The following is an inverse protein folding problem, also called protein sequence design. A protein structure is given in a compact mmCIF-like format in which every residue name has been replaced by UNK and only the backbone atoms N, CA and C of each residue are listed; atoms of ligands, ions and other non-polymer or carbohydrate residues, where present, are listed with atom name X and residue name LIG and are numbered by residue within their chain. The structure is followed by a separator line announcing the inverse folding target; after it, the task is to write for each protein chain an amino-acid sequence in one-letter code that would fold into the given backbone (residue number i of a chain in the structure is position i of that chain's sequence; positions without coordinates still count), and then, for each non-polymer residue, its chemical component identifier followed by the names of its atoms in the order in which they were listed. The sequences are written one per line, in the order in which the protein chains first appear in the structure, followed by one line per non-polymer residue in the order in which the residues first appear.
data_IF_539661593477
#
_entry.id   IF_539661593477
#
_cell.length_a   1.000
_cell.length_b   1.000
_cell.length_c   1.000
_cell.angle_alpha   90.00
_cell.angle_beta   90.00
_cell.angle_gamma   90.00
#
_symmetry.space_group_name_H-M   'P 1'
#
loop_
_entity.id
_entity.type
_entity.pdbx_description
1 polymer ?
#
# COMPACT_ATOMS: atom_id res chain seq x y z
N UNK A 1 25.87 12.12 9.10
CA UNK A 1 24.65 12.45 10.20
C UNK A 1 23.06 12.18 9.45
N UNK A 2 22.70 11.34 9.08
CA UNK A 2 21.76 10.52 8.47
C UNK A 2 20.26 10.59 9.04
N UNK A 3 19.58 11.68 9.74
CA UNK A 3 18.31 11.68 10.92
C UNK A 3 17.42 11.52 10.44
N UNK A 4 17.51 12.11 8.52
CA UNK A 4 16.37 12.26 7.17
C UNK A 4 16.31 11.27 6.98
N UNK A 5 16.69 9.90 6.98
CA UNK A 5 16.26 8.70 6.15
C UNK A 5 14.80 7.68 6.94
N UNK A 6 14.10 7.44 5.66
CA UNK A 6 12.92 6.30 6.19
C UNK A 6 13.30 5.26 6.78
N UNK A 7 13.06 4.82 7.62
CA UNK A 7 13.57 3.50 8.48
C UNK A 7 13.56 2.56 7.73
N UNK A 8 14.57 1.33 7.82
CA UNK A 8 14.83 0.68 6.79
C UNK A 8 13.42 -0.52 6.66
N UNK A 9 12.84 -0.85 8.15
CA UNK A 9 11.49 -1.70 8.06
C UNK A 9 10.49 -0.91 7.54
N UNK A 10 10.25 0.21 6.95
CA UNK A 10 9.40 1.08 6.69
C UNK A 10 9.54 0.70 5.24
N UNK A 11 11.01 0.98 4.83
CA UNK A 11 11.27 0.81 3.16
C UNK A 11 11.05 -0.56 2.54
N UNK A 12 11.23 -1.43 3.57
CA UNK A 12 11.06 -3.10 2.95
C UNK A 12 9.74 -2.88 3.13
N UNK A 13 8.40 -2.57 4.07
CA UNK A 13 7.24 -2.84 3.79
C UNK A 13 6.83 -2.19 2.78
N UNK A 14 7.59 -1.08 2.11
CA UNK A 14 6.61 0.18 1.41
C UNK A 14 7.13 -1.09 -0.38
N UNK A 15 8.34 -1.16 -0.09
CA UNK A 15 8.84 -2.22 -1.58
C UNK A 15 8.17 -3.64 -1.31
N UNK A 16 7.56 -4.23 -0.01
CA UNK A 16 6.44 -5.18 -0.56
C UNK A 16 4.96 -4.67 -1.00
N UNK A 17 4.61 -3.70 -0.27
CA UNK A 17 3.57 -3.28 -0.75
C UNK A 17 3.32 -3.10 -2.32
N UNK A 18 4.57 -2.36 -2.60
CA UNK A 18 4.66 -2.19 -4.64
C UNK A 18 4.88 -3.11 -5.00
N UNK A 19 5.80 -4.33 -4.50
CA UNK A 19 5.69 -5.38 -5.26
C UNK A 19 4.48 -6.58 -5.05
N UNK A 20 3.72 -6.74 -4.30
CA UNK A 20 2.11 -7.18 -4.23
C UNK A 20 0.93 -6.09 -5.00
N UNK A 21 1.47 -4.89 -5.65
CA UNK A 21 0.09 -4.08 -6.18
C UNK A 21 0.11 -4.33 -7.81
N UNK A 22 1.55 -5.27 -8.16
CA UNK A 22 0.92 -5.63 -10.04
C UNK A 22 -0.13 -7.41 -9.71
N UNK A 23 1.10 -7.75 -9.10
CA UNK A 23 -0.03 -9.27 -8.57
C UNK A 23 -1.68 -9.02 -8.34
N UNK A 24 -1.84 -8.49 -7.74
CA UNK A 24 -3.31 -8.05 -7.09
C UNK A 24 -3.70 -7.36 -8.34
N UNK A 25 -3.30 -5.98 -8.63
CA UNK A 25 -3.88 -6.08 -10.39
C UNK A 25 -4.06 -6.87 -11.51
N UNK A 26 -3.42 -7.70 -11.44
CA UNK A 26 -3.07 -9.02 -12.53
C UNK A 26 -4.15 -10.05 -12.02
N UNK A 27 -4.23 -10.51 -10.55
CA UNK A 27 -4.19 -11.77 -10.57
C UNK A 27 -5.22 -12.28 -9.50
N UNK A 28 -6.14 -11.12 -8.90
CA UNK A 28 -6.88 -11.20 -8.08
C UNK A 28 -8.43 -11.71 -8.04
N UNK A 29 -8.43 -12.44 -6.99
CA UNK A 29 -9.83 -13.08 -7.26
C UNK A 29 -10.92 -12.09 -6.74
N UNK A 30 -11.61 -11.63 -8.23
CA UNK A 30 -12.63 -10.53 -8.26
C UNK A 30 -12.09 -9.16 -9.45
N UNK A 31 -11.40 -9.10 -9.75
CA UNK A 31 -10.37 -8.29 -10.74
C UNK A 31 -10.61 -6.77 -9.82
N UNK A 32 -9.52 -6.61 -9.08
CA UNK A 32 -9.33 -5.90 -8.16
C UNK A 32 -8.32 -4.67 -9.36
N UNK A 33 -7.83 -3.61 -8.92
CA UNK A 33 -6.86 -2.42 -9.24
C UNK A 33 -6.28 -2.15 -8.42
N UNK A 34 -5.03 -1.64 -8.34
CA UNK A 34 -4.32 -1.24 -7.11
C UNK A 34 -3.08 -0.17 -7.47
N UNK A 35 -3.36 1.22 -6.82
CA UNK A 35 -2.46 2.50 -7.06
C UNK A 35 -1.82 2.68 -5.93
N UNK A 36 -0.14 2.71 -5.81
CA UNK A 36 0.57 3.08 -4.89
C UNK A 36 0.96 4.09 -5.28
N UNK A 37 0.92 5.20 -4.51
CA UNK A 37 1.77 6.57 -4.23
C UNK A 37 2.28 7.57 -3.41
N UNK A 38 3.69 8.04 -3.39
CA UNK A 38 4.10 7.78 -2.32
C UNK A 38 4.50 9.61 -2.68
N UNK A 39 3.95 10.22 -1.72
CA UNK A 39 4.35 11.56 -1.51
C UNK A 39 5.84 11.77 -1.08
N UNK A 40 6.58 12.39 -1.92
CA UNK A 40 8.85 12.29 -0.90
C UNK A 40 8.03 13.85 -0.05
N UNK A 41 7.13 14.85 -0.40
CA UNK A 41 7.25 15.98 0.29
C UNK A 41 6.63 15.82 1.84
N UNK A 42 5.47 15.33 1.51
CA UNK A 42 4.71 14.77 2.45
C UNK A 42 5.21 13.84 3.82
N UNK A 43 6.27 12.73 3.27
CA UNK A 43 6.72 11.40 3.74
C UNK A 43 5.40 10.50 3.82
N UNK A 44 4.69 10.55 2.64
CA UNK A 44 3.24 9.83 3.22
C UNK A 44 3.04 8.49 1.89
N UNK A 45 2.39 7.47 2.06
CA UNK A 45 2.26 6.70 1.14
C UNK A 45 0.65 6.50 1.09
N UNK A 46 0.68 6.58 -0.32
CA UNK A 46 -0.94 6.25 -0.54
C UNK A 46 -1.20 4.97 -1.62
N UNK A 47 -2.04 4.20 -1.14
CA UNK A 47 -2.95 2.90 -0.87
C UNK A 47 -4.05 2.87 -1.69
N UNK A 48 -4.22 2.95 -3.06
CA UNK A 48 -5.56 2.73 -3.06
C UNK A 48 -6.16 1.38 -3.92
N UNK A 49 -7.50 0.68 -3.31
CA UNK A 49 -7.59 -0.41 -3.78
C UNK A 49 -9.10 -0.40 -4.08
N UNK A 50 -9.48 -0.95 -5.65
CA UNK A 50 -10.91 -0.72 -6.37
C UNK A 50 -11.06 -1.75 -7.14
N UNK A 51 -12.16 -2.18 -7.67
CA UNK A 51 -12.79 -2.86 -8.43
C UNK A 51 -12.37 -2.44 -10.05
N UNK A 52 -12.02 -3.22 -10.35
CA UNK A 52 -11.42 -2.60 -12.23
C UNK A 52 -12.35 -2.39 -13.05
N UNK A 53 -13.64 -3.21 -12.52
CA UNK A 53 -14.76 -2.62 -13.16
C UNK A 53 -15.50 -1.03 -12.80
N UNK A 54 -14.94 -0.77 -11.78
CA UNK A 54 -15.34 0.46 -11.56
C UNK A 54 -14.49 2.13 -11.73
N UNK A 55 -13.25 1.54 -12.82
CA UNK A 55 -11.91 2.06 -12.77
C UNK A 55 -12.64 3.39 -13.35
N UNK A 56 -13.51 3.64 -14.09
CA UNK A 56 -13.90 4.21 -14.85
C UNK A 56 -15.34 5.14 -13.92
N UNK A 57 -15.25 4.70 -12.68
CA UNK A 57 -16.35 5.26 -11.83
C UNK A 57 -15.79 5.74 -10.81
N UNK A 58 -15.81 6.93 -10.56
CA UNK A 58 -14.83 7.93 -9.38
C UNK A 58 -15.39 7.78 -8.31
N UNK A 59 -16.78 7.45 -8.56
CA UNK A 59 -17.86 7.66 -7.01
C UNK A 59 -17.84 5.37 -6.02
N UNK A 60 -17.49 5.44 -7.28
CA UNK A 60 -17.52 3.60 -6.74
C UNK A 60 -16.44 3.20 -5.36
N UNK A 61 -16.93 2.67 -4.44
CA UNK A 61 -16.45 2.65 -3.44
C UNK A 61 -14.47 2.10 -3.22
N UNK A 62 -14.14 2.87 -3.14
CA UNK A 62 -12.39 2.35 -3.34
C UNK A 62 -11.98 2.63 -1.45
N UNK A 63 -11.27 1.69 -1.04
CA UNK A 63 -10.60 1.95 -0.07
C UNK A 63 -9.14 2.25 -0.21
N UNK A 64 -9.14 3.59 0.15
CA UNK A 64 -7.93 4.18 0.38
C UNK A 64 -6.88 3.78 1.59
N UNK A 65 -5.64 3.30 2.02
CA UNK A 65 -4.56 3.94 2.93
C UNK A 65 -4.28 4.84 2.61
N UNK A 66 -4.00 5.96 4.01
CA UNK A 66 -2.64 6.70 3.78
C UNK A 66 -2.29 6.53 5.12
N UNK A 67 -0.89 6.17 4.78
CA UNK A 67 0.33 6.35 6.25
C UNK A 67 1.32 7.39 5.67
N UNK A 68 1.66 8.11 6.95
CA UNK A 68 2.66 9.35 7.56
C UNK A 68 3.44 8.16 7.94
N UNK A 69 4.78 8.83 7.21
CA UNK A 69 6.47 7.76 7.42
C UNK A 69 7.27 8.51 8.17
N UNK A 70 7.95 7.80 9.35
CA UNK A 70 9.20 8.89 9.82
C UNK A 70 10.11 8.97 8.81
N UNK A 71 10.90 10.17 8.52
CA UNK A 71 10.70 11.03 10.46
C UNK A 71 9.85 12.36 10.11
N UNK A 72 8.90 12.27 9.47
CA UNK A 72 7.54 13.28 9.56
C UNK A 72 7.05 13.07 10.79
N UNK A 73 6.42 14.80 11.11
CA UNK A 73 5.99 14.64 12.85
C UNK A 73 4.75 14.06 12.82
N UNK A 74 4.10 14.05 11.92
CA UNK A 74 2.33 13.38 10.91
C UNK A 74 2.45 11.95 11.40
N UNK A 75 3.75 10.83 11.57
CA UNK A 75 3.80 9.43 11.54
C UNK A 75 3.39 9.40 12.93
N UNK A 76 2.09 8.46 12.67
CA UNK A 76 1.77 7.43 13.68
C UNK A 76 3.00 6.90 14.49
N UNK A 77 2.73 6.30 15.63
CA UNK A 77 3.69 5.67 16.44
C UNK A 77 3.76 4.02 15.31
N UNK A 78 2.30 3.96 15.50
CA UNK A 78 2.34 2.45 14.36
C UNK A 78 2.56 2.74 12.77
N UNK A 79 2.82 3.56 12.46
CA UNK A 79 3.04 3.39 11.13
C UNK A 79 3.33 2.50 10.53
N UNK A 80 4.47 1.63 11.50
CA UNK A 80 4.76 0.01 10.80
C UNK A 80 4.01 -1.09 10.54
N UNK A 81 3.27 -0.63 11.52
CA UNK A 81 1.96 -1.88 12.14
C UNK A 81 1.08 -1.88 11.03
N UNK A 82 1.05 -0.47 10.16
CA UNK A 82 -0.32 0.13 8.98
C UNK A 82 0.22 -0.38 8.09
N UNK A 83 1.32 -0.47 7.60
CA UNK A 83 2.31 -1.08 6.31
C UNK A 83 2.00 -2.19 6.37
N UNK A 84 2.44 -3.47 7.23
CA UNK A 84 1.99 -4.27 7.36
C UNK A 84 0.47 -5.01 7.30
N UNK A 85 -0.09 -4.29 7.68
CA UNK A 85 -1.45 -4.58 8.15
C UNK A 85 -2.14 -4.29 6.30
N UNK A 86 -1.53 -3.70 5.42
CA UNK A 86 -1.72 -3.11 3.93
C UNK A 86 -1.33 -4.14 3.05
N UNK A 87 0.07 -4.80 3.69
CA UNK A 87 0.26 -5.83 2.53
C UNK A 87 -0.25 -7.00 3.54
N UNK A 88 -0.74 -7.62 4.07
CA UNK A 88 -2.14 -8.24 4.42
C UNK A 88 -3.07 -8.26 3.62
N UNK A 89 -3.59 -7.25 3.43
CA UNK A 89 -4.65 -7.18 3.29
C UNK A 89 -4.48 -7.11 1.22
N UNK A 90 -3.55 -6.79 1.13
CA UNK A 90 -3.17 -7.01 -0.46
C UNK A 90 -3.03 -8.30 -0.66
N UNK A 91 -2.47 -9.18 0.53
CA UNK A 91 -2.11 -10.15 0.05
C UNK A 91 -3.10 -11.34 0.14
N UNK A 92 -4.09 -11.02 1.05
CA UNK A 92 -5.34 -11.30 1.21
C UNK A 92 -6.66 -11.42 -0.16
N UNK A 93 -6.04 -10.36 -1.00
CA UNK A 93 -6.95 -10.71 -2.17
C UNK A 93 -6.15 -11.26 -3.42
N UNK A 94 -4.50 -12.19 -3.01
CA UNK A 94 -4.08 -12.71 -4.00
C UNK A 94 -4.65 -14.08 -3.82
N UNK A 95 -4.69 -14.93 -5.19
CA UNK A 95 -5.39 -16.33 -4.74
C UNK A 95 -4.13 -17.23 -4.00
N UNK A 96 -4.31 -18.03 -3.44
CA UNK A 96 -3.94 -18.74 -2.66
C UNK A 96 -2.84 -19.80 -3.06
N UNK A 97 -2.39 -19.56 -4.56
CA UNK A 97 -1.82 -20.26 -5.54
C UNK A 97 -0.56 -19.28 -5.33
N UNK A 98 -0.43 -17.97 -5.02
CA UNK A 98 0.71 -17.06 -5.38
C UNK A 98 1.46 -16.96 -4.18
N UNK A 99 0.98 -17.77 -2.73
CA UNK A 99 1.28 -17.51 -1.33
C UNK A 99 2.39 -18.82 -1.75
N UNK A 100 2.84 -19.17 -2.76
CA UNK A 100 3.80 -20.26 -2.12
C UNK A 100 5.48 -20.04 -2.72
#
# INVERSE_FOLDING_TARGET
MSQYQIPQAHRDAIAHIQALALPVSTHSQGGHWVSVDFSGMLLQLNVTVGRRSDLHNPTAVSTTYSVYLPPCQRAAHDSLEKLQSIARDLEALLPKAVCA
#
